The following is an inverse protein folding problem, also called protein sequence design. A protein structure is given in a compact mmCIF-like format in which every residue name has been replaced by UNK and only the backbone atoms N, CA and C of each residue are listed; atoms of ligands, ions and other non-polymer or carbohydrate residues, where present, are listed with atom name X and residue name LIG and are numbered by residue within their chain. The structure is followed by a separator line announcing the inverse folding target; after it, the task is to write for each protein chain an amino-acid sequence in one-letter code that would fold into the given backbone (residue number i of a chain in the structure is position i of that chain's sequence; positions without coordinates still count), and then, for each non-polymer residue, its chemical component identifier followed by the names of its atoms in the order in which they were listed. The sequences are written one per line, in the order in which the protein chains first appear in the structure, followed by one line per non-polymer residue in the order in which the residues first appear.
data_IF_309773323470
#
_entry.id   IF_309773323470
#
_cell.length_a   1.000
_cell.length_b   1.000
_cell.length_c   1.000
_cell.angle_alpha   90.00
_cell.angle_beta   90.00
_cell.angle_gamma   90.00
#
_symmetry.space_group_name_H-M   'P 1'
#
loop_
_entity.id
_entity.type
_entity.pdbx_description
1 polymer ?
#
# COMPACT_ATOMS: atom_id res chain seq x y z
N UNK A 1 -18.50 42.32 8.84
CA UNK A 1 -17.69 41.29 9.27
C UNK A 1 -17.46 39.58 9.29
N UNK A 2 -18.17 39.28 8.13
CA UNK A 2 -18.10 37.97 8.13
C UNK A 2 -16.99 37.19 8.19
N UNK A 3 -17.40 36.28 9.26
CA UNK A 3 -15.97 35.21 10.06
C UNK A 3 -16.50 34.41 9.28
N UNK A 4 -15.77 34.12 8.24
CA UNK A 4 -14.96 32.37 8.04
C UNK A 4 -14.79 31.60 8.41
N UNK A 5 -15.44 30.76 9.55
CA UNK A 5 -15.28 29.82 9.98
C UNK A 5 -14.83 28.45 8.66
N UNK A 6 -13.55 28.40 8.64
CA UNK A 6 -12.82 27.63 7.56
C UNK A 6 -13.10 26.03 8.71
N UNK A 7 -14.27 25.39 8.32
CA UNK A 7 -14.40 23.80 8.49
C UNK A 7 -13.39 23.13 8.44
N UNK A 8 -12.17 22.77 9.56
CA UNK A 8 -11.55 21.95 9.23
C UNK A 8 -12.64 20.86 9.34
N UNK A 9 -12.57 19.96 8.29
CA UNK A 9 -13.28 18.77 8.17
C UNK A 9 -11.90 17.42 8.85
N UNK A 10 -11.61 17.33 10.09
CA UNK A 10 -11.52 16.82 10.59
C UNK A 10 -12.07 14.81 10.23
N UNK A 11 -11.79 14.47 9.25
CA UNK A 11 -12.14 12.81 9.37
C UNK A 11 -11.87 12.43 9.83
N UNK A 12 -12.33 12.13 11.06
CA UNK A 12 -12.37 11.09 12.27
C UNK A 12 -11.78 10.00 11.85
N UNK A 13 -10.90 9.03 11.64
CA UNK A 13 -10.61 7.91 11.90
C UNK A 13 -11.87 7.13 12.84
N UNK A 14 -12.92 6.73 12.39
CA UNK A 14 -13.71 5.88 13.72
C UNK A 14 -13.12 5.20 13.67
N UNK A 15 -13.01 4.48 14.99
CA UNK A 15 -12.08 3.74 15.47
C UNK A 15 -13.44 3.03 15.67
N UNK A 16 -13.95 2.03 14.56
CA UNK A 16 -14.83 1.03 14.54
C UNK A 16 -13.98 -0.41 15.32
N UNK A 17 -13.67 -0.58 16.12
CA UNK A 17 -13.08 -1.74 16.99
C UNK A 17 -14.18 -2.48 17.26
N UNK A 18 -14.24 -3.61 16.88
CA UNK A 18 -15.29 -4.41 17.11
C UNK A 18 -14.83 -4.50 18.61
N UNK A 19 -16.25 -3.85 19.66
CA UNK A 19 -15.73 -3.77 21.04
C UNK A 19 -15.86 -5.13 21.76
N UNK A 20 -14.87 -6.28 22.60
CA UNK A 20 -14.68 -7.37 23.35
C UNK A 20 -14.58 -6.53 24.51
N UNK A 21 -15.31 -6.29 25.46
CA UNK A 21 -15.11 -5.57 26.78
C UNK A 21 -14.05 -6.75 27.95
N UNK A 22 -13.21 -6.19 27.82
CA UNK A 22 -12.79 -6.47 29.68
C UNK A 22 -11.99 -5.08 30.51
N UNK A 23 -12.09 -4.87 31.51
CA UNK A 23 -11.07 -3.68 32.17
C UNK A 23 -9.74 -3.89 32.91
N UNK A 24 -9.75 -2.59 32.84
CA UNK A 24 -8.57 -2.39 34.12
C UNK A 24 -7.23 -2.04 33.77
N UNK A 25 -6.31 -1.19 34.30
CA UNK A 25 -5.06 -1.24 34.81
C UNK A 25 -3.76 -0.67 33.96
N UNK A 26 -3.78 0.46 34.08
CA UNK A 26 -1.90 1.25 33.61
C UNK A 26 -1.42 0.50 32.90
N UNK A 27 -1.27 0.22 31.68
CA UNK A 27 -0.37 0.43 30.81
C UNK A 27 -0.54 -0.06 29.21
N UNK A 28 0.66 0.84 28.18
CA UNK A 28 0.45 0.24 26.85
C UNK A 28 -0.54 -0.41 26.76
N UNK A 29 -1.72 -0.32 25.65
CA UNK A 29 -2.86 -0.91 24.59
C UNK A 29 -2.07 -1.11 23.36
N UNK A 30 -0.64 -2.14 23.56
CA UNK A 30 -0.85 -2.56 22.18
C UNK A 30 -1.85 -3.65 21.84
N UNK A 31 -2.84 -3.38 21.78
CA UNK A 31 -4.13 -4.12 21.67
C UNK A 31 -4.92 -4.16 19.98
N UNK A 32 -4.29 -5.29 19.82
CA UNK A 32 -4.58 -6.25 18.17
C UNK A 32 -3.81 -5.29 16.62
N UNK A 33 -3.04 -4.83 16.95
CA UNK A 33 -1.83 -4.51 15.67
C UNK A 33 -2.63 -4.94 14.14
N UNK A 34 -3.24 -3.84 13.66
CA UNK A 34 -3.45 -3.46 12.56
C UNK A 34 -4.79 -2.79 12.21
N UNK A 35 -4.41 -1.50 12.44
CA UNK A 35 -5.40 -0.62 11.85
C UNK A 35 -5.58 -0.01 10.55
N UNK A 36 -6.49 0.48 10.29
CA UNK A 36 -6.57 1.26 9.28
C UNK A 36 -7.53 2.26 8.64
N UNK A 37 -7.43 3.70 7.92
CA UNK A 37 -8.42 4.43 7.53
C UNK A 37 -8.48 4.80 6.42
N UNK A 38 -9.85 5.49 5.91
CA UNK A 38 -9.77 6.33 4.62
C UNK A 38 -8.84 7.26 4.56
N UNK A 39 -8.20 7.37 3.44
CA UNK A 39 -7.46 8.66 3.04
C UNK A 39 -7.53 8.44 1.62
N UNK A 40 -7.74 9.69 0.73
CA UNK A 40 -7.25 9.84 -0.50
C UNK A 40 -8.86 9.09 -1.47
N UNK A 41 -9.61 8.60 -1.03
CA UNK A 41 -10.48 7.77 -1.52
C UNK A 41 -10.75 5.71 -1.60
N UNK A 42 -9.29 5.45 -0.36
CA UNK A 42 -8.82 4.49 -0.10
C UNK A 42 -8.34 3.97 1.04
N UNK A 43 -7.72 3.23 1.34
CA UNK A 43 -7.68 2.10 3.09
C UNK A 43 -5.62 2.79 3.00
N UNK A 44 -5.71 2.91 4.05
CA UNK A 44 -3.80 2.94 4.67
C UNK A 44 -3.91 2.71 5.77
N UNK A 45 -3.10 2.25 6.08
CA UNK A 45 -2.72 1.83 7.33
C UNK A 45 -1.69 2.84 8.57
N UNK A 46 -3.06 2.69 9.58
CA UNK A 46 -2.55 3.69 10.77
C UNK A 46 -1.61 3.37 11.78
N UNK A 47 -1.73 2.17 12.09
CA UNK A 47 -0.94 1.26 12.86
C UNK A 47 -0.60 -0.40 12.47
N UNK A 48 0.98 -0.68 12.57
CA UNK A 48 1.68 -1.71 11.42
C UNK A 48 0.69 -3.42 12.22
N UNK A 49 0.93 -4.05 11.32
CA UNK A 49 0.99 -5.54 11.86
C UNK A 49 1.72 -5.99 13.11
N UNK A 50 1.63 -6.52 13.84
CA UNK A 50 3.01 -7.10 14.46
C UNK A 50 3.79 -8.33 13.00
N UNK A 51 4.98 -8.39 13.87
CA UNK A 51 6.23 -8.97 13.07
C UNK A 51 5.70 -10.60 12.77
N UNK A 52 6.07 -10.69 10.94
CA UNK A 52 5.80 -12.20 10.65
C UNK A 52 4.11 -12.35 10.08
N UNK A 53 3.48 -10.99 10.25
CA UNK A 53 2.12 -10.28 9.98
C UNK A 53 1.80 -9.47 8.78
N UNK A 54 1.00 -9.49 8.21
CA UNK A 54 0.71 -8.29 7.20
C UNK A 54 -0.75 -7.92 7.86
N UNK A 55 -0.85 -6.73 7.51
CA UNK A 55 -2.74 -6.21 7.32
C UNK A 55 -3.00 -5.70 6.44
N UNK A 56 -4.50 -6.70 6.47
CA UNK A 56 -5.00 -6.56 5.05
C UNK A 56 -5.82 -5.16 5.27
N UNK A 57 -5.93 -4.04 4.92
CA UNK A 57 -6.96 -3.06 4.90
C UNK A 57 -8.03 -3.23 3.91
N UNK A 58 -9.49 -3.38 3.91
CA UNK A 58 -10.17 -3.14 3.12
C UNK A 58 -11.37 -2.31 3.31
N UNK A 59 -11.96 -2.27 2.64
CA UNK A 59 -13.40 -1.05 2.59
C UNK A 59 -14.72 -2.28 3.39
N UNK A 60 -15.19 -1.93 4.17
CA UNK A 60 -16.09 -2.40 4.80
C UNK A 60 -17.54 -2.00 4.13
N UNK A 61 -18.40 -2.85 4.77
CA UNK A 61 -20.19 -2.66 3.87
C UNK A 61 -20.66 -0.69 3.99
N UNK A 62 -20.43 -0.74 5.02
CA UNK A 62 -20.28 0.91 5.09
C UNK A 62 -19.50 2.28 4.37
N UNK A 63 -18.60 1.78 3.95
CA UNK A 63 -17.06 2.51 3.31
C UNK A 63 -15.96 3.15 4.23
N UNK A 64 -15.96 2.40 5.22
CA UNK A 64 -14.98 2.36 6.48
C UNK A 64 -14.20 1.45 6.38
N UNK A 65 -12.99 1.80 6.17
CA UNK A 65 -12.06 0.84 6.32
C UNK A 65 -11.70 -0.04 7.31
N UNK A 66 -11.48 -0.98 7.18
CA UNK A 66 -11.13 -1.96 8.33
C UNK A 66 -9.74 -2.95 8.00
N UNK A 67 -9.27 -2.93 8.99
CA UNK A 67 -7.41 -3.78 9.06
C UNK A 67 -8.08 -5.19 9.24
N UNK A 68 -7.67 -5.93 8.63
CA UNK A 68 -7.75 -7.78 9.35
C UNK A 68 -6.12 -8.18 9.64
N UNK A 69 -5.49 -8.78 10.29
CA UNK A 69 -4.48 -9.24 10.58
C UNK A 69 -3.95 -10.78 9.65
N UNK A 70 -3.32 -10.61 8.61
CA UNK A 70 -3.00 -11.91 7.96
C UNK A 70 -2.04 -12.32 7.75
N UNK A 71 -1.82 -13.55 7.74
CA UNK A 71 -0.29 -13.88 7.12
C UNK A 71 0.12 -13.23 6.32
N UNK A 72 1.85 -13.01 5.89
CA UNK A 72 2.41 -12.14 4.92
C UNK A 72 2.46 -12.63 3.74
N UNK A 73 1.82 -12.47 2.68
CA UNK A 73 1.83 -12.93 1.15
C UNK A 73 3.11 -13.81 0.62
N UNK A 74 4.57 -13.29 1.47
CA UNK A 74 5.33 -13.73 1.37
C UNK A 74 6.21 -13.66 2.84
N UNK A 75 6.43 -14.51 3.35
CA UNK A 75 6.63 -14.85 4.71
C UNK A 75 8.05 -14.05 5.25
N UNK A 76 8.95 -13.78 4.47
CA UNK A 76 10.28 -13.99 4.46
C UNK A 76 10.99 -12.37 3.70
N UNK A 77 9.72 -11.76 3.36
CA UNK A 77 9.95 -10.18 2.45
C UNK A 77 9.75 -8.95 3.82
N UNK A 78 11.09 -8.27 3.09
CA UNK A 78 11.28 -6.97 4.33
C UNK A 78 10.19 -7.05 5.04
N UNK A 79 9.05 -6.41 4.62
CA UNK A 79 7.80 -5.68 5.20
C UNK A 79 6.93 -6.76 6.30
N UNK A 80 7.14 -8.24 5.76
CA UNK A 80 7.24 -8.92 7.11
C UNK A 80 7.43 -9.32 7.94
N UNK A 81 8.92 -8.95 8.27
CA UNK A 81 9.94 -8.98 8.95
C UNK A 81 9.72 -7.40 10.10
N UNK A 82 9.74 -6.70 9.30
CA UNK A 82 9.85 -5.07 9.64
C UNK A 82 8.34 -4.47 9.34
N UNK A 83 7.18 -4.99 9.70
CA UNK A 83 5.97 -3.89 8.66
C UNK A 83 6.02 -2.95 9.55
N UNK A 84 5.61 -1.99 8.62
CA UNK A 84 5.39 -0.40 8.74
C UNK A 84 3.76 0.10 8.62
N UNK A 85 3.90 1.50 8.07
CA UNK A 85 2.37 1.87 7.85
C UNK A 85 2.32 1.85 6.01
N UNK A 86 3.86 1.67 5.71
CA UNK A 86 3.99 1.40 4.00
C UNK A 86 3.09 1.05 3.40
N UNK A 87 2.56 1.78 2.22
CA UNK A 87 2.37 1.02 0.73
C UNK A 87 2.97 -0.84 0.66
N UNK A 88 4.22 -0.67 0.99
CA UNK A 88 4.65 -2.42 0.56
C UNK A 88 4.26 -2.92 1.68
N UNK A 89 4.10 -2.53 3.18
CA UNK A 89 3.01 -3.78 4.30
C UNK A 89 1.77 -3.68 3.94
N UNK A 90 0.68 -2.93 2.94
CA UNK A 90 -0.22 -3.24 2.65
C UNK A 90 -0.67 -4.24 2.03
N UNK A 91 0.36 -3.76 0.75
CA UNK A 91 0.35 -4.81 -0.61
C UNK A 91 0.36 -6.01 0.08
N UNK A 92 1.58 -6.36 1.16
CA UNK A 92 1.72 -7.64 1.85
C UNK A 92 0.65 -8.59 2.35
N UNK A 93 -0.31 -7.42 3.05
CA UNK A 93 -1.71 -8.28 3.62
C UNK A 93 -3.06 -8.16 2.34
N UNK A 94 -2.69 -7.51 0.98
CA UNK A 94 -3.34 -8.05 -0.38
C UNK A 94 -4.90 -7.21 0.35
N UNK A 95 -4.39 -5.88 0.98
CA UNK A 95 -5.35 -5.06 1.25
C UNK A 95 -6.06 -4.19 -0.03
N UNK A 96 -6.81 -3.51 -0.03
CA UNK A 96 -7.47 -2.05 -0.83
C UNK A 96 -6.16 -0.96 -0.53
N UNK A 97 -5.14 -0.74 -0.89
CA UNK A 97 -3.99 0.20 -0.67
C UNK A 97 -4.19 1.46 -1.51
N UNK A 98 -5.51 1.91 -2.08
CA UNK A 98 -5.60 2.80 -3.01
C UNK A 98 -5.94 3.90 -2.47
N UNK A 99 -5.29 4.08 -0.94
CA UNK A 99 -5.36 5.20 -0.11
C UNK A 99 -3.75 6.00 -0.30
N UNK A 100 -3.07 5.14 -0.57
CA UNK A 100 -1.58 5.83 -0.58
C UNK A 100 -1.29 6.59 -1.97
N UNK A 101 -0.74 7.44 -1.53
CA UNK A 101 -0.09 8.78 -3.06
C UNK A 101 0.73 7.74 -3.66
N UNK A 102 1.39 7.08 -3.55
CA UNK A 102 2.53 6.41 -4.01
C UNK A 102 1.91 5.80 -5.37
N UNK A 103 2.31 6.07 -6.80
CA UNK A 103 2.20 5.75 -7.96
C UNK A 103 3.24 5.87 -8.23
N UNK A 104 3.22 4.61 -9.11
CA UNK A 104 4.16 4.17 -10.54
C UNK A 104 3.47 4.83 -11.77
N UNK A 105 4.40 4.93 -13.10
CA UNK A 105 3.58 5.72 -14.01
C UNK A 105 4.31 4.99 -15.31
N UNK A 106 3.61 4.65 -16.07
CA UNK A 106 3.89 3.75 -17.39
C UNK A 106 3.75 4.96 -18.44
N UNK A 107 4.44 5.48 -19.48
CA UNK A 107 4.45 5.72 -20.95
C UNK A 107 4.60 5.08 -22.09
N UNK A 108 3.41 5.18 -23.14
CA UNK A 108 3.27 4.52 -24.17
C UNK A 108 4.56 4.87 -24.98
N UNK A 109 5.53 3.65 -25.55
CA UNK A 109 6.39 3.79 -26.43
C UNK A 109 6.31 2.53 -27.45
N UNK A 110 6.12 2.98 -28.80
CA UNK A 110 6.11 1.92 -30.12
C UNK A 110 6.09 0.83 -29.80
N UNK A 111 4.23 0.23 -29.60
CA UNK A 111 3.94 -1.29 -29.51
C UNK A 111 4.05 -1.22 -27.60
N UNK A 112 4.85 -1.07 -27.30
CA UNK A 112 4.42 -1.06 -25.60
C UNK A 112 4.54 0.26 -24.68
N UNK A 113 5.23 -0.77 -23.39
CA UNK A 113 4.87 0.56 -22.47
C UNK A 113 6.54 0.70 -21.65
N UNK A 114 6.88 2.06 -21.25
CA UNK A 114 8.07 2.62 -20.85
C UNK A 114 8.09 2.82 -19.19
N UNK A 115 8.68 2.29 -18.06
CA UNK A 115 8.26 3.16 -16.92
C UNK A 115 8.87 4.56 -17.04
N UNK A 116 8.32 5.21 -16.79
CA UNK A 116 9.20 7.14 -16.11
C UNK A 116 8.75 7.63 -14.90
N UNK A 117 8.09 6.98 -14.09
CA UNK A 117 8.40 7.12 -12.86
C UNK A 117 8.69 5.74 -11.86
N UNK A 118 9.82 5.68 -10.77
CA UNK A 118 10.21 4.10 -10.80
C UNK A 118 9.27 4.14 -9.56
N UNK A 119 9.05 2.77 -8.98
CA UNK A 119 8.44 2.59 -7.70
C UNK A 119 8.99 2.95 -6.36
N UNK A 120 8.52 2.72 -5.24
CA UNK A 120 9.00 2.82 -4.07
C UNK A 120 9.87 1.54 -3.60
N UNK A 121 10.62 1.88 -2.78
CA UNK A 121 12.09 1.01 -1.92
C UNK A 121 10.76 -0.26 -1.94
N UNK A 122 11.62 -1.44 -1.93
CA UNK A 122 11.02 -2.69 -1.92
C UNK A 122 9.55 -3.16 -2.67
N UNK A 123 9.31 -2.41 -3.50
CA UNK A 123 8.28 -2.37 -4.57
C UNK A 123 8.41 -2.08 -5.74
N UNK A 124 7.96 -3.18 -6.73
CA UNK A 124 8.25 -2.80 -8.10
C UNK A 124 6.79 -2.66 -9.14
N UNK A 125 7.15 -1.62 -10.60
CA UNK A 125 6.17 -1.26 -10.79
C UNK A 125 5.44 -1.74 -12.27
N UNK A 126 4.69 -2.33 -12.47
CA UNK A 126 3.62 -3.08 -13.40
C UNK A 126 2.88 -2.66 -14.16
N UNK A 127 3.92 -2.11 -15.21
CA UNK A 127 3.58 -1.38 -16.18
C UNK A 127 2.49 -2.64 -17.55
N UNK A 128 1.01 -1.83 -17.65
CA UNK A 128 0.35 -2.93 -18.88
C UNK A 128 -0.24 -2.14 -19.64
N UNK A 129 -0.40 -2.21 -20.99
CA UNK A 129 -0.90 -2.00 -22.00
C UNK A 129 -2.09 -2.11 -21.95
N UNK A 130 -3.08 -0.75 -21.90
CA UNK A 130 -4.74 -1.54 -22.09
C UNK A 130 -5.02 -1.16 -23.66
N UNK A 131 -4.45 -0.93 -24.45
CA UNK A 131 -4.64 -0.75 -25.62
C UNK A 131 -4.92 0.75 -26.45
N UNK A 132 -5.38 1.08 -27.28
CA UNK A 132 -5.17 2.20 -27.66
C UNK A 132 -4.17 3.70 -27.39
N UNK A 133 -3.16 2.98 -27.70
CA UNK A 133 -2.12 3.91 -27.17
C UNK A 133 -1.64 4.43 -25.82
N UNK A 134 -2.57 3.47 -25.01
CA UNK A 134 -2.56 3.96 -23.12
C UNK A 134 -1.95 2.79 -22.31
N UNK A 135 -0.68 3.40 -21.11
CA UNK A 135 -0.30 2.96 -20.34
C UNK A 135 -1.14 3.05 -19.29
N UNK A 136 -1.07 1.48 -18.27
CA UNK A 136 -1.14 1.76 -16.89
C UNK A 136 -0.03 1.56 -16.25
N UNK A 137 0.02 2.21 -15.19
CA UNK A 137 1.16 1.50 -13.73
C UNK A 137 0.67 1.27 -12.27
N UNK A 138 0.97 0.34 -12.26
CA UNK A 138 0.55 -0.13 -10.80
C UNK A 138 1.71 -0.70 -9.90
N UNK A 139 2.15 -0.20 -8.42
CA UNK A 139 2.79 -0.84 -7.71
C UNK A 139 2.68 -2.21 -7.04
N UNK A 140 3.14 -2.98 -7.05
CA UNK A 140 3.18 -4.24 -6.92
C UNK A 140 4.51 -4.82 -6.12
N UNK A 141 4.24 -6.13 -5.23
CA UNK A 141 5.42 -6.60 -4.73
C UNK A 141 6.21 -7.17 -5.50
N UNK A 142 7.76 -6.57 -5.06
CA UNK A 142 8.88 -7.04 -5.96
C UNK A 142 8.49 -9.12 -6.02
N UNK A 143 9.14 -9.30 -7.33
CA UNK A 143 9.22 -11.13 -7.16
C UNK A 143 9.85 -11.62 -6.55
N UNK A 144 11.16 -10.95 -6.97
CA UNK A 144 12.27 -11.18 -5.78
C UNK A 144 13.32 -9.73 -4.43
N UNK A 145 12.42 -10.05 -3.76
CA UNK A 145 12.56 -9.11 -2.63
C UNK A 145 13.99 -8.92 -2.16
N UNK A 146 15.33 -10.10 -2.77
CA UNK A 146 16.70 -9.59 -2.25
C UNK A 146 17.42 -8.91 -3.87
N UNK A 147 16.26 -8.57 -4.65
CA UNK A 147 17.25 -8.12 -6.02
C UNK A 147 17.75 -6.53 -5.20
N UNK A 148 18.85 -5.96 -5.84
CA UNK A 148 19.43 -4.45 -5.77
C UNK A 148 18.54 -3.73 -6.42
N UNK A 149 17.53 -4.08 -7.57
CA UNK A 149 16.58 -2.99 -8.31
C UNK A 149 14.85 -3.10 -7.78
N UNK A 150 15.07 -4.09 -6.81
CA UNK A 150 13.71 -4.01 -5.72
C UNK A 150 14.22 -2.80 -4.34
N UNK A 151 15.51 -3.34 -3.97
CA UNK A 151 15.67 -1.96 -2.97
C UNK A 151 15.79 -0.53 -3.43
N UNK A 152 16.19 -0.46 -4.50
CA UNK A 152 16.12 0.35 -5.22
C UNK A 152 16.11 0.55 -6.76
N UNK A 153 14.36 0.74 -6.93
CA UNK A 153 14.00 1.14 -8.05
C UNK A 153 14.32 1.85 -8.88
N UNK A 154 14.67 1.77 -10.13
CA UNK A 154 15.64 2.69 -11.01
C UNK A 154 14.54 3.15 -12.36
N UNK A 155 14.62 3.96 -13.51
CA UNK A 155 14.12 3.79 -14.70
C UNK A 155 14.94 2.74 -15.27
N UNK A 156 15.35 1.59 -15.13
CA UNK A 156 15.88 0.57 -15.83
C UNK A 156 14.91 -0.66 -16.26
N UNK A 157 15.74 -1.21 -17.28
CA UNK A 157 14.79 -2.52 -17.80
C UNK A 157 14.64 -3.37 -17.02
N UNK A 158 15.66 -3.75 -16.26
CA UNK A 158 15.59 -4.28 -15.12
C UNK A 158 14.85 -4.24 -13.73
N UNK A 159 14.40 -2.96 -13.61
CA UNK A 159 13.74 -2.65 -12.83
C UNK A 159 12.05 -3.07 -12.60
N UNK A 160 12.23 -3.22 -14.43
CA UNK A 160 10.30 -3.46 -14.93
C UNK A 160 10.09 -4.65 -15.00
N UNK A 161 11.27 -5.63 -15.72
CA UNK A 161 11.33 -7.01 -15.68
C UNK A 161 11.43 -7.81 -14.51
N UNK A 162 11.68 -7.27 -12.88
CA UNK A 162 11.28 -7.29 -11.55
C UNK A 162 9.88 -8.46 -11.61
N UNK A 163 8.73 -8.06 -12.44
CA UNK A 163 7.63 -7.97 -12.07
C UNK A 163 6.41 -8.54 -13.48
N UNK A 164 7.31 -9.38 -14.15
CA UNK A 164 6.95 -9.63 -15.56
C UNK A 164 6.43 -8.73 -16.10
N UNK A 165 6.98 -7.11 -16.28
CA UNK A 165 6.40 -5.79 -16.49
C UNK A 165 6.82 -5.93 -18.40
N UNK A 166 5.69 -6.00 -19.07
CA UNK A 166 6.22 -6.10 -20.32
C UNK A 166 6.35 -4.51 -20.84
N UNK A 167 7.84 -4.41 -20.58
CA UNK A 167 8.48 -3.20 -20.59
C UNK A 167 9.54 -2.81 -22.29
N UNK A 168 9.55 -2.09 -23.03
CA UNK A 168 10.90 -1.32 -23.90
C UNK A 168 10.94 -0.30 -23.32
N UNK A 169 12.82 -0.55 -23.40
CA UNK A 169 13.32 0.50 -23.12
C UNK A 169 14.42 0.81 -24.41
#
# INVERSE_FOLDING_TARGET
MGVFATMFVLFLCSVNAHSSHRKDGLQRRAVDACSCCNQNGGCVITAPPPPNKACNCVHSWWSTCGGQIRDCVEPNAFFSTYPDTSLGTCLQGGGNCLGYSETCDCQYVFRSCKLTRPAIARTACRCIYKGLWVCTGMIVLCRNQYSIYCDKPELSKESCLLVNGKCVY
#
